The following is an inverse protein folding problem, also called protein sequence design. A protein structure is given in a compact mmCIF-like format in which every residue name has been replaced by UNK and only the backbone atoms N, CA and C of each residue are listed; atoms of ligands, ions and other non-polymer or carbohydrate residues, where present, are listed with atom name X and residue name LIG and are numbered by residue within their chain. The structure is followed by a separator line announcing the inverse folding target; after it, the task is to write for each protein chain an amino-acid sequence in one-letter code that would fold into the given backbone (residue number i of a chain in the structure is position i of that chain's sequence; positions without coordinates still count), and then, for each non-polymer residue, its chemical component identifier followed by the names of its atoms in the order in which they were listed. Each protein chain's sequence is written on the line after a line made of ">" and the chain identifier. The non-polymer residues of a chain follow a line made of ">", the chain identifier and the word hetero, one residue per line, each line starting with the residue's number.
data_IF_656687813913
#
_entry.id   IF_656687813913
#
_cell.length_a   1.000
_cell.length_b   1.000
_cell.length_c   1.000
_cell.angle_alpha   90.00
_cell.angle_beta   90.00
_cell.angle_gamma   90.00
#
_symmetry.space_group_name_H-M   'P 1'
#
loop_
_entity.id
_entity.type
_entity.pdbx_description
1 polymer ?
#
# COMPACT_ATOMS: atom_id res chain seq x y z
N UNK A 1 13.22 37.81 7.17
CA UNK A 1 13.34 37.67 8.51
C UNK A 1 11.67 37.05 8.76
N UNK A 2 11.03 36.78 7.81
CA UNK A 2 9.47 36.11 8.09
C UNK A 2 9.33 34.47 8.03
N UNK A 3 10.39 33.86 7.96
CA UNK A 3 10.22 32.47 8.18
C UNK A 3 10.58 31.48 9.10
N UNK A 4 11.77 32.43 10.20
CA UNK A 4 12.31 31.70 11.11
C UNK A 4 11.00 31.81 12.49
N UNK A 5 9.78 32.59 12.60
CA UNK A 5 9.02 32.46 13.49
C UNK A 5 8.00 31.19 12.96
N UNK A 6 7.58 31.32 11.82
CA UNK A 6 6.87 30.51 11.69
C UNK A 6 7.19 29.17 11.54
N UNK A 7 8.32 28.35 10.75
CA UNK A 7 9.08 27.46 11.32
C UNK A 7 9.19 26.76 12.47
N UNK A 8 9.33 27.96 13.57
CA UNK A 8 9.54 27.85 14.92
C UNK A 8 8.77 27.39 15.86
N UNK A 9 7.13 28.06 14.93
CA UNK A 9 5.92 27.66 15.85
C UNK A 9 5.58 26.88 14.91
N UNK A 10 5.96 26.00 13.90
CA UNK A 10 5.42 25.14 13.78
C UNK A 10 6.23 23.33 14.02
N UNK A 11 7.70 23.93 14.30
CA UNK A 11 8.72 23.16 15.26
C UNK A 11 7.41 22.88 16.77
N UNK A 12 7.75 23.71 17.19
CA UNK A 12 6.53 23.52 18.77
C UNK A 12 5.45 22.66 18.33
N UNK A 13 4.53 23.16 17.62
CA UNK A 13 3.19 22.45 17.44
C UNK A 13 3.36 20.90 16.74
N UNK A 14 4.16 20.90 15.69
CA UNK A 14 4.89 19.22 15.83
C UNK A 14 5.37 18.37 16.71
N UNK A 15 6.46 19.24 17.90
CA UNK A 15 6.58 18.84 19.06
C UNK A 15 5.69 18.30 20.31
N UNK A 16 4.58 19.13 19.80
CA UNK A 16 2.99 18.95 20.76
C UNK A 16 2.51 17.96 20.57
N UNK A 17 2.14 17.56 19.52
CA UNK A 17 1.36 16.82 18.59
C UNK A 17 2.35 15.52 18.34
N UNK A 18 3.52 15.10 18.52
CA UNK A 18 4.64 14.49 18.67
C UNK A 18 4.54 13.75 19.82
N UNK A 19 5.07 14.71 20.36
CA UNK A 19 4.78 14.42 22.54
C UNK A 19 3.40 13.61 22.26
N UNK A 20 2.44 14.25 22.65
CA UNK A 20 1.17 13.40 22.43
C UNK A 20 1.12 12.12 21.59
N UNK A 21 1.45 11.63 20.84
CA UNK A 21 1.41 10.92 19.59
C UNK A 21 2.48 9.91 20.79
N UNK A 22 4.13 10.14 20.77
CA UNK A 22 4.78 9.26 21.72
C UNK A 22 3.72 8.73 23.35
N UNK A 23 3.33 9.80 23.96
CA UNK A 23 2.94 9.60 24.81
C UNK A 23 1.62 8.28 24.66
N UNK A 24 0.61 8.59 23.39
CA UNK A 24 -0.36 7.65 23.46
C UNK A 24 0.17 6.25 22.85
N UNK A 25 1.01 6.33 22.27
CA UNK A 25 2.07 4.84 21.78
C UNK A 25 2.81 4.17 23.04
N UNK A 26 3.21 4.78 23.92
CA UNK A 26 3.76 4.21 25.11
C UNK A 26 2.51 4.32 26.08
N UNK A 27 1.26 4.72 26.01
CA UNK A 27 0.32 4.11 27.11
C UNK A 27 -0.75 2.69 26.45
N UNK A 28 -0.58 2.90 25.11
CA UNK A 28 -1.30 1.91 24.35
C UNK A 28 -0.57 0.19 24.53
N UNK A 29 1.11 0.63 24.41
CA UNK A 29 2.28 -0.66 24.65
C UNK A 29 1.66 -1.07 26.53
N UNK A 30 1.81 -0.33 27.50
CA UNK A 30 1.32 -0.57 28.70
C UNK A 30 0.03 -1.09 28.92
N UNK A 31 -1.07 -0.73 28.26
CA UNK A 31 -2.19 -1.59 28.24
C UNK A 31 -2.46 -2.51 28.42
N UNK A 32 -2.93 -3.36 29.60
CA UNK A 32 -3.31 -4.58 29.49
C UNK A 32 -4.52 -4.78 28.11
N UNK A 33 -3.68 -5.65 27.03
CA UNK A 33 -4.59 -5.80 26.40
C UNK A 33 -5.74 -6.92 27.24
N UNK A 34 -6.70 -6.14 27.34
CA UNK A 34 -8.13 -6.69 28.14
C UNK A 34 -8.94 -7.83 26.45
N UNK A 35 -8.20 -9.20 26.44
CA UNK A 35 -9.00 -9.81 25.66
C UNK A 35 -10.74 -10.07 26.26
N UNK A 36 -11.09 -9.75 25.45
CA UNK A 36 -12.82 -10.54 25.75
C UNK A 36 -13.34 -11.89 25.50
N UNK A 37 -11.67 -12.55 25.01
CA UNK A 37 -12.08 -14.09 24.51
C UNK A 37 -10.69 -14.55 24.91
N UNK A 38 -11.24 -15.27 26.16
CA UNK A 38 -9.45 -16.09 26.69
C UNK A 38 -9.81 -17.80 25.45
N UNK A 39 -8.61 -17.60 25.19
CA UNK A 39 -8.60 -19.10 24.69
C UNK A 39 -6.87 -18.90 24.63
N UNK A 40 -6.29 -20.50 24.88
CA UNK A 40 -4.55 -20.71 25.34
C UNK A 40 -4.08 -20.80 24.16
N UNK A 41 -2.47 -20.55 24.54
CA UNK A 41 -1.04 -20.94 23.66
C UNK A 41 -1.12 -21.95 22.69
N UNK A 42 -0.55 -21.80 21.76
CA UNK A 42 0.45 -22.76 21.34
C UNK A 42 0.93 -23.15 20.00
N UNK A 43 1.12 -22.83 19.01
CA UNK A 43 2.58 -23.16 17.77
C UNK A 43 3.27 -22.27 17.07
N UNK A 44 4.01 -21.82 17.30
CA UNK A 44 5.01 -21.36 16.45
C UNK A 44 5.19 -21.98 15.64
N UNK A 45 4.48 -22.38 14.25
CA UNK A 45 5.70 -23.05 13.32
C UNK A 45 5.73 -21.94 11.55
N UNK A 46 6.79 -21.72 11.48
CA UNK A 46 6.77 -20.61 9.97
C UNK A 46 6.28 -21.52 9.20
N UNK A 47 5.19 -20.78 7.86
CA UNK A 47 4.91 -21.48 6.55
C UNK A 47 6.01 -20.88 5.78
N UNK A 48 6.59 -21.43 5.51
CA UNK A 48 7.65 -21.34 4.09
C UNK A 48 6.25 -21.51 3.27
N UNK A 49 6.34 -21.12 1.71
CA UNK A 49 5.94 -21.17 0.89
C UNK A 49 5.90 -22.31 0.10
N UNK A 50 5.11 -22.94 0.22
CA UNK A 50 4.85 -24.15 -0.41
C UNK A 50 3.39 -24.18 -1.39
N UNK A 51 3.73 -24.12 -2.73
CA UNK A 51 3.43 -24.25 -4.03
C UNK A 51 1.46 -25.30 -3.79
N UNK A 52 0.45 -24.44 -3.70
CA UNK A 52 -0.90 -25.19 -4.23
C UNK A 52 -1.57 -25.62 -3.00
N UNK A 53 -2.12 -24.59 -2.41
CA UNK A 53 -3.78 -24.91 -1.13
C UNK A 53 -4.22 -23.85 -1.28
N UNK A 54 -5.68 -24.15 -2.30
CA UNK A 54 -7.15 -23.85 -1.80
C UNK A 54 -7.82 -23.25 -1.28
N UNK A 55 -7.95 -21.61 -0.93
CA UNK A 55 -8.47 -21.17 0.30
C UNK A 55 -9.59 -21.63 0.44
N UNK A 56 -10.40 -21.37 2.16
CA UNK A 56 -11.58 -21.66 2.48
C UNK A 56 -12.54 -21.09 2.13
N UNK A 57 -14.09 -21.47 1.68
CA UNK A 57 -14.68 -20.49 0.75
C UNK A 57 -15.68 -21.41 -0.22
N UNK A 58 -15.13 -22.61 -0.54
CA UNK A 58 -16.27 -23.41 -1.91
C UNK A 58 -17.33 -24.42 -1.28
N UNK A 59 -18.30 -23.96 -1.91
CA UNK A 59 -19.59 -24.76 -1.47
C UNK A 59 -19.48 -25.84 -2.90
N UNK A 60 -18.93 -27.12 -2.66
CA UNK A 60 -18.80 -28.23 -3.19
C UNK A 60 -18.35 -29.44 -2.36
N UNK A 61 -19.11 -30.01 -1.45
CA UNK A 61 -19.07 -31.24 -0.91
C UNK A 61 -18.14 -32.68 -1.48
N UNK A 62 -17.26 -33.71 -1.25
CA UNK A 62 -17.74 -35.00 -0.71
C UNK A 62 -17.10 -35.84 -1.77
N UNK A 63 -16.82 -37.20 -1.53
CA UNK A 63 -15.35 -36.88 -1.57
C UNK A 63 -14.72 -38.45 -2.44
N UNK A 64 -13.51 -38.66 -2.33
CA UNK A 64 -13.08 -40.07 -2.41
C UNK A 64 -12.37 -40.49 -4.22
N UNK A 65 -10.89 -40.81 -3.74
CA UNK A 65 -10.00 -41.78 -4.70
C UNK A 65 -9.81 -41.72 -5.76
N UNK A 66 -8.43 -42.65 -5.97
CA UNK A 66 -7.86 -42.23 -7.48
C UNK A 66 -8.61 -43.59 -8.29
N UNK A 67 -7.90 -43.35 -9.45
CA UNK A 67 -7.54 -44.29 -10.57
C UNK A 67 -9.26 -44.72 -11.97
N UNK A 68 -9.08 -44.25 -12.73
CA UNK A 68 -8.84 -45.19 -14.27
C UNK A 68 -9.18 -44.53 -15.54
N UNK A 69 -8.76 -44.88 -16.41
CA UNK A 69 -8.44 -44.68 -17.49
C UNK A 69 -10.11 -44.82 -19.16
N UNK A 70 -9.50 -43.55 -20.03
CA UNK A 70 -10.22 -43.72 -21.28
C UNK A 70 -11.92 -43.02 -21.01
N UNK A 71 -11.68 -42.07 -22.42
CA UNK A 71 -13.45 -41.22 -22.09
C UNK A 71 -12.81 -40.24 -23.04
N UNK A 72 -13.50 -40.26 -24.42
CA UNK A 72 -13.62 -39.31 -25.61
C UNK A 72 -15.07 -38.67 -25.63
N UNK A 73 -14.77 -36.85 -26.02
CA UNK A 73 -15.65 -35.97 -26.57
C UNK A 73 -15.78 -34.65 -25.38
N UNK A 74 -14.90 -33.87 -26.50
CA UNK A 74 -15.15 -32.17 -26.54
C UNK A 74 -16.41 -32.07 -26.84
N UNK A 75 -16.83 -30.89 -25.95
CA UNK A 75 -17.61 -29.62 -26.61
C UNK A 75 -17.07 -28.27 -25.83
N UNK A 76 -16.77 -27.64 -27.50
CA UNK A 76 -16.00 -26.26 -27.04
C UNK A 76 -16.64 -25.67 -25.89
N UNK A 77 -15.82 -24.82 -24.66
CA UNK A 77 -16.88 -23.28 -24.41
C UNK A 77 -15.30 -22.60 -24.85
N UNK A 78 -15.85 -21.31 -25.60
CA UNK A 78 -15.32 -20.31 -26.00
C UNK A 78 -14.98 -19.62 -24.38
N UNK A 79 -13.98 -18.87 -24.54
CA UNK A 79 -13.53 -17.49 -23.50
C UNK A 79 -12.36 -17.77 -22.46
N UNK A 80 -11.75 -18.47 -22.72
CA UNK A 80 -10.23 -18.17 -21.86
C UNK A 80 -8.96 -17.58 -22.70
N UNK A 81 -8.70 -16.36 -22.77
CA UNK A 81 -7.93 -15.73 -23.08
C UNK A 81 -6.84 -15.71 -22.31
N UNK A 82 -6.28 -17.08 -22.26
CA UNK A 82 -5.01 -17.40 -21.31
C UNK A 82 -3.75 -16.64 -22.36
N UNK A 83 -3.08 -16.01 -22.01
CA UNK A 83 -1.69 -15.27 -22.75
C UNK A 83 -1.10 -16.10 -21.64
N UNK A 84 -0.85 -17.57 -22.21
CA UNK A 84 0.30 -18.42 -22.85
C UNK A 84 1.26 -17.56 -23.19
N UNK A 85 2.39 -17.00 -22.58
CA UNK A 85 4.04 -16.61 -23.08
C UNK A 85 4.37 -18.18 -23.69
N UNK A 86 4.03 -18.59 -25.06
CA UNK A 86 4.95 -19.36 -25.61
C UNK A 86 5.76 -19.15 -26.03
N UNK A 87 7.01 -19.44 -25.11
CA UNK A 87 8.71 -19.26 -25.90
C UNK A 87 8.60 -20.02 -27.62
N UNK A 88 9.35 -18.86 -28.12
CA UNK A 88 9.92 -19.35 -29.44
C UNK A 88 9.06 -18.17 -30.37
N UNK A 89 8.90 -16.82 -30.38
CA UNK A 89 9.29 -15.78 -31.48
C UNK A 89 10.17 -14.75 -31.04
N UNK A 90 10.69 -13.81 -31.91
CA UNK A 90 11.31 -12.69 -31.75
C UNK A 90 10.25 -11.55 -30.63
N UNK A 91 10.65 -11.77 -29.37
CA UNK A 91 9.56 -11.34 -28.33
C UNK A 91 9.52 -9.61 -28.32
N UNK A 92 8.88 -9.69 -29.20
CA UNK A 92 8.71 -7.64 -28.84
C UNK A 92 8.29 -7.94 -27.47
N UNK A 93 9.34 -6.63 -27.12
CA UNK A 93 9.38 -6.47 -25.54
C UNK A 93 8.35 -5.29 -25.57
N UNK A 94 7.03 -6.10 -24.70
CA UNK A 94 6.13 -5.31 -24.25
C UNK A 94 6.86 -4.00 -23.53
N UNK A 95 6.38 -2.91 -23.99
CA UNK A 95 6.76 -1.56 -23.54
C UNK A 95 5.68 -0.71 -22.61
N UNK A 96 6.01 0.13 -21.70
CA UNK A 96 5.27 1.04 -21.07
C UNK A 96 4.42 1.61 -21.31
N UNK A 97 4.51 2.26 -22.94
CA UNK A 97 3.56 3.22 -23.73
C UNK A 97 2.69 1.87 -24.23
N UNK A 98 2.32 0.66 -24.43
CA UNK A 98 1.63 0.10 -24.96
C UNK A 98 0.32 -0.15 -23.91
N UNK A 99 0.45 0.29 -22.53
CA UNK A 99 -0.28 0.44 -21.28
C UNK A 99 -1.02 1.27 -21.12
N UNK A 100 -0.89 2.68 -22.15
CA UNK A 100 -1.84 3.73 -22.55
C UNK A 100 -3.22 3.70 -22.35
N UNK A 101 -4.30 4.36 -21.68
CA UNK A 101 -5.76 4.13 -22.00
C UNK A 101 -6.13 2.70 -21.10
N UNK A 102 -5.17 2.08 -20.41
CA UNK A 102 -5.60 0.93 -19.77
C UNK A 102 -4.56 0.46 -18.58
N UNK A 103 -3.92 1.88 -17.91
CA UNK A 103 -2.76 1.61 -16.99
C UNK A 103 -3.72 1.72 -15.63
N UNK A 104 -4.92 1.84 -15.39
CA UNK A 104 -5.74 1.44 -13.89
C UNK A 104 -5.74 -0.09 -13.95
N UNK A 105 -6.40 -0.76 -15.38
CA UNK A 105 -6.79 -2.13 -15.58
C UNK A 105 -5.49 -2.84 -15.30
N UNK A 106 -4.32 -2.40 -15.94
CA UNK A 106 -2.93 -3.47 -15.39
C UNK A 106 -2.68 -3.51 -13.93
N UNK A 107 -2.91 -1.92 -13.76
CA UNK A 107 -2.24 -1.33 -12.13
C UNK A 107 -3.30 -2.89 -11.37
N UNK A 108 -4.18 -2.73 -11.48
CA UNK A 108 -4.94 -3.89 -10.80
C UNK A 108 -5.20 -5.25 -11.12
N UNK A 109 -4.17 -5.49 -11.80
CA UNK A 109 -4.03 -6.80 -12.54
C UNK A 109 -2.99 -7.54 -11.51
N UNK A 110 -2.54 -8.64 -11.17
CA UNK A 110 -1.54 -9.65 -10.63
C UNK A 110 -0.15 -9.30 -11.37
N UNK A 111 -0.25 -9.02 -12.68
CA UNK A 111 0.87 -9.55 -13.31
C UNK A 111 1.22 -7.87 -14.14
N UNK A 112 0.38 -7.32 -14.43
CA UNK A 112 0.25 -6.04 -15.02
C UNK A 112 0.70 -4.83 -13.85
N UNK A 113 0.42 -5.08 -12.73
CA UNK A 113 0.97 -3.91 -11.41
C UNK A 113 2.77 -4.08 -11.27
N UNK A 114 3.22 -5.27 -11.22
CA UNK A 114 4.94 -6.07 -10.98
C UNK A 114 5.28 -5.29 -12.79
N UNK A 115 4.18 -5.63 -13.62
CA UNK A 115 4.80 -5.34 -15.10
C UNK A 115 5.24 -3.30 -15.01
N UNK A 116 4.24 -3.03 -14.63
CA UNK A 116 4.29 -1.51 -14.02
C UNK A 116 5.22 -0.90 -13.44
N UNK A 117 5.22 -1.55 -12.31
CA UNK A 117 6.29 -1.22 -11.36
C UNK A 117 7.51 -1.13 -11.89
N UNK A 118 7.84 -2.87 -12.46
CA UNK A 118 9.65 -2.72 -12.82
C UNK A 118 9.49 -1.52 -14.39
N UNK A 119 8.71 -1.14 -15.10
CA UNK A 119 9.22 -0.60 -15.91
C UNK A 119 9.27 1.08 -15.76
N UNK A 120 8.51 1.41 -14.63
CA UNK A 120 8.48 3.11 -13.89
C UNK A 120 10.41 3.13 -13.24
N UNK A 121 11.29 1.87 -13.13
CA UNK A 121 12.46 1.68 -12.66
C UNK A 121 13.51 2.53 -13.84
N UNK A 122 12.59 2.31 -15.20
CA UNK A 122 14.06 3.10 -16.60
C UNK A 122 13.12 4.08 -17.14
N UNK A 123 11.31 4.13 -16.51
CA UNK A 123 10.63 5.24 -17.73
C UNK A 123 10.86 6.03 -17.85
N UNK A 124 11.14 6.75 -18.97
CA UNK A 124 11.02 8.30 -19.22
C UNK A 124 10.02 8.91 -18.52
N UNK A 125 10.30 10.41 -18.29
CA UNK A 125 9.77 11.39 -17.91
C UNK A 125 8.15 11.44 -18.41
N UNK A 126 7.91 11.07 -19.78
CA UNK A 126 7.18 11.29 -20.58
C UNK A 126 5.94 10.05 -20.22
N UNK A 127 6.79 8.61 -19.79
CA UNK A 127 5.82 7.75 -19.53
C UNK A 127 5.52 7.46 -18.03
N UNK A 128 6.41 8.09 -17.82
CA UNK A 128 5.73 8.28 -16.21
C UNK A 128 4.85 9.04 -15.79
N UNK A 129 4.96 10.42 -16.13
CA UNK A 129 3.46 11.53 -17.04
C UNK A 129 2.24 10.84 -17.55
N UNK A 130 2.89 9.78 -18.23
CA UNK A 130 1.70 8.87 -19.13
C UNK A 130 0.97 7.76 -17.93
N UNK A 131 1.84 7.54 -17.04
CA UNK A 131 1.05 6.39 -16.09
C UNK A 131 0.71 7.19 -15.46
N UNK A 132 1.23 8.00 -14.66
CA UNK A 132 0.57 9.47 -13.42
C UNK A 132 -0.85 9.88 -14.23
N UNK A 133 -1.11 10.22 -15.30
CA UNK A 133 -2.04 10.80 -15.56
C UNK A 133 -3.68 10.12 -15.40
N UNK A 134 -3.15 8.93 -15.76
CA UNK A 134 -4.44 7.87 -16.10
C UNK A 134 -4.53 7.24 -14.44
N UNK A 135 -3.60 7.28 -13.42
CA UNK A 135 -3.73 6.81 -12.09
C UNK A 135 -4.31 8.01 -11.16
N UNK A 136 -4.28 9.12 -11.25
CA UNK A 136 -3.95 10.58 -10.35
C UNK A 136 -6.08 10.69 -9.81
N UNK A 137 -6.69 10.77 -11.14
CA UNK A 137 -8.17 10.60 -11.04
C UNK A 137 -8.92 9.84 -9.84
N UNK A 138 -8.41 8.29 -10.32
CA UNK A 138 -8.71 6.70 -8.98
C UNK A 138 -7.87 6.45 -8.13
N UNK A 139 -6.95 7.70 -7.94
CA UNK A 139 -5.59 7.07 -6.73
C UNK A 139 -5.93 6.38 -5.48
N UNK A 140 -7.20 7.02 -4.88
CA UNK A 140 -7.63 6.58 -3.87
C UNK A 140 -7.90 5.21 -3.90
N UNK A 141 -8.89 4.58 -5.06
CA UNK A 141 -9.32 3.46 -5.23
C UNK A 141 -8.06 2.21 -5.39
N UNK A 142 -7.26 2.91 -6.11
CA UNK A 142 -5.75 2.26 -6.27
C UNK A 142 -4.99 1.88 -5.06
N UNK A 143 -4.73 3.04 -4.06
CA UNK A 143 -4.27 2.52 -2.99
C UNK A 143 -4.79 1.75 -2.54
N UNK A 144 -6.25 1.56 -2.30
CA UNK A 144 -7.20 0.61 -1.67
C UNK A 144 -6.83 -1.43 -1.92
N UNK A 145 -6.45 -0.97 -3.66
CA UNK A 145 -6.42 -2.43 -3.62
C UNK A 145 -5.12 -2.90 -3.57
N UNK A 146 -5.54 -4.53 -3.59
CA UNK A 146 -4.01 -5.36 -3.50
C UNK A 146 -2.95 -5.34 -4.06
N UNK A 147 -2.88 -4.74 -5.47
CA UNK A 147 -2.09 -4.96 -6.41
C UNK A 147 -1.78 -3.52 -6.80
N UNK A 148 -2.29 -2.52 -6.64
CA UNK A 148 -1.90 -1.37 -7.50
C UNK A 148 -1.95 -0.52 -6.50
N UNK A 149 -1.81 -0.60 -5.25
CA UNK A 149 -1.29 0.24 -3.96
C UNK A 149 0.55 -0.28 -4.09
N UNK A 150 1.05 -0.86 -4.66
CA UNK A 150 2.44 -0.89 -5.11
C UNK A 150 2.70 -0.09 -6.07
N UNK A 151 1.86 -0.05 -7.08
CA UNK A 151 1.82 1.58 -8.23
C UNK A 151 2.14 2.33 -7.43
N UNK A 152 1.22 2.76 -6.92
CA UNK A 152 0.98 4.11 -6.29
C UNK A 152 2.24 4.46 -5.60
N UNK A 153 2.61 3.47 -4.60
CA UNK A 153 3.71 3.47 -3.61
C UNK A 153 4.85 3.91 -4.91
N UNK A 154 5.29 3.09 -5.71
CA UNK A 154 6.30 3.68 -6.58
C UNK A 154 7.04 5.45 -6.53
N UNK A 155 5.23 5.79 -7.58
CA UNK A 155 4.86 6.79 -7.76
C UNK A 155 5.57 8.08 -6.20
N UNK A 156 5.60 7.40 -4.95
CA UNK A 156 6.02 7.74 -4.10
C UNK A 156 7.59 7.65 -3.97
N UNK A 157 8.19 6.97 -4.22
CA UNK A 157 9.37 6.76 -4.60
C UNK A 157 10.40 7.58 -5.68
N UNK A 158 9.46 7.41 -6.79
CA UNK A 158 10.49 7.70 -8.28
C UNK A 158 9.65 8.68 -8.81
N UNK A 159 8.81 9.55 -8.54
CA UNK A 159 7.92 10.02 -9.08
C UNK A 159 8.45 11.60 -8.52
N UNK A 160 7.92 12.73 -9.47
CA UNK A 160 8.52 14.19 -9.76
C UNK A 160 8.12 14.27 -8.04
N UNK A 161 8.43 15.47 -7.92
CA UNK A 161 8.16 16.80 -6.56
C UNK A 161 6.39 17.03 -6.85
N UNK A 162 6.23 17.30 -7.86
CA UNK A 162 4.67 17.79 -7.98
C UNK A 162 3.61 16.50 -8.35
N UNK A 163 4.27 15.54 -8.74
CA UNK A 163 3.25 14.18 -8.65
C UNK A 163 3.62 13.56 -6.88
N UNK A 164 4.33 13.55 -6.62
CA UNK A 164 4.54 13.42 -4.69
C UNK A 164 3.45 14.05 -4.21
N UNK A 165 2.89 15.60 -4.40
CA UNK A 165 2.50 16.30 -3.88
C UNK A 165 1.23 16.04 -4.17
N UNK A 166 0.86 16.06 -5.58
CA UNK A 166 -0.57 15.81 -6.10
C UNK A 166 -1.27 14.33 -4.89
N UNK A 167 -0.15 13.46 -5.49
CA UNK A 167 -0.82 12.38 -4.90
C UNK A 167 -0.92 12.07 -3.36
N UNK A 168 0.08 12.60 -2.62
CA UNK A 168 0.22 12.92 -1.23
C UNK A 168 -1.32 14.14 -0.77
N UNK A 169 -1.86 14.79 -1.77
CA UNK A 169 -3.35 15.62 -1.82
C UNK A 169 -4.63 15.01 -1.75
N UNK A 170 -4.65 13.37 -2.25
CA UNK A 170 -5.37 12.44 -2.36
C UNK A 170 -5.55 11.97 -0.86
N UNK A 171 -4.94 11.99 -0.22
CA UNK A 171 -4.76 11.38 1.02
C UNK A 171 -5.27 12.28 2.11
N UNK A 172 -5.05 13.87 1.81
CA UNK A 172 -5.63 15.06 3.06
C UNK A 172 -7.21 14.55 2.70
N UNK A 173 -7.34 15.33 4.33
CA UNK A 173 -8.84 15.31 4.55
C UNK A 173 -9.31 14.13 4.86
N UNK A 174 -8.58 13.03 4.94
CA UNK A 174 -9.13 11.34 5.41
C UNK A 174 -8.47 11.04 5.84
N UNK A 175 -6.58 10.89 6.34
CA UNK A 175 -6.21 10.09 6.90
C UNK A 175 -6.25 9.14 7.93
N UNK A 176 -7.02 9.38 8.49
CA UNK A 176 -7.76 7.99 9.18
C UNK A 176 -7.92 6.89 9.13
N UNK A 177 -9.20 6.80 7.83
CA UNK A 177 -9.44 5.96 7.40
C UNK A 177 -8.53 5.08 6.50
N UNK A 178 -7.90 5.59 5.68
CA UNK A 178 -6.67 4.94 4.98
C UNK A 178 -5.43 4.68 5.73
N UNK A 179 -5.13 4.72 7.33
CA UNK A 179 -4.60 4.31 7.73
C UNK A 179 -4.77 3.08 8.84
N UNK A 180 -5.91 2.96 8.99
CA UNK A 180 -6.47 1.43 9.37
C UNK A 180 -6.81 0.53 7.83
N UNK A 181 -6.56 0.90 6.94
CA UNK A 181 -7.27 -0.07 5.73
C UNK A 181 -5.90 -1.06 5.32
N UNK A 182 -5.50 -1.80 5.42
CA UNK A 182 -4.76 -3.03 4.90
C UNK A 182 -3.52 -2.44 3.91
N UNK A 183 -3.87 -2.09 3.06
CA UNK A 183 -3.07 -1.87 1.78
C UNK A 183 -2.61 -0.24 1.79
N UNK A 184 -3.63 0.68 2.08
CA UNK A 184 -3.59 1.99 1.79
C UNK A 184 -3.15 2.13 3.19
N UNK A 185 -3.24 1.86 4.19
CA UNK A 185 -1.75 1.67 5.21
C UNK A 185 -0.24 1.94 5.14
N UNK A 186 -0.28 1.21 3.91
CA UNK A 186 1.02 1.07 3.55
C UNK A 186 2.11 1.87 2.23
N UNK A 187 0.59 2.67 2.17
CA UNK A 187 1.01 4.11 0.73
C UNK A 187 1.14 5.17 1.67
N UNK A 188 0.25 5.06 2.80
CA UNK A 188 0.25 6.22 3.77
C UNK A 188 1.54 6.41 4.63
N UNK A 189 2.28 4.97 4.78
CA UNK A 189 3.68 5.09 5.26
C UNK A 189 4.75 5.92 4.40
N UNK A 190 4.29 4.87 3.07
CA UNK A 190 5.23 5.39 1.99
C UNK A 190 5.44 7.15 1.83
N UNK A 191 4.14 7.87 1.80
CA UNK A 191 4.13 8.95 1.60
C UNK A 191 4.94 10.08 2.66
N UNK A 192 4.71 9.15 4.15
CA UNK A 192 5.25 10.14 5.44
C UNK A 192 6.43 10.12 5.23
N UNK A 193 6.66 9.08 4.54
CA UNK A 193 8.73 9.45 4.04
C UNK A 193 9.10 10.32 3.47
N UNK A 194 8.35 10.70 2.60
CA UNK A 194 8.36 11.48 1.61
C UNK A 194 8.11 12.49 0.77
N UNK A 195 6.97 12.92 1.60
CA UNK A 195 6.09 14.60 1.41
C UNK A 195 7.09 15.74 2.23
N UNK A 196 6.71 16.71 1.79
CA UNK A 196 7.39 18.01 2.96
C UNK A 196 6.97 18.01 3.88
N UNK A 197 7.41 18.63 4.51
CA UNK A 197 6.90 19.06 6.27
C UNK A 197 5.36 19.62 6.41
N UNK A 198 4.69 20.54 5.37
CA UNK A 198 3.60 20.95 4.71
C UNK A 198 2.74 19.79 4.92
N UNK A 199 2.83 19.09 4.60
CA UNK A 199 2.25 17.90 4.03
C UNK A 199 2.11 16.82 4.99
N UNK A 200 2.87 16.70 6.47
CA UNK A 200 3.32 15.86 6.97
C UNK A 200 2.78 16.47 8.11
N UNK A 201 2.70 17.38 8.45
CA UNK A 201 2.03 18.24 9.67
C UNK A 201 0.21 18.06 9.20
N UNK A 202 -0.06 18.33 8.20
CA UNK A 202 -1.31 18.10 7.64
C UNK A 202 -1.58 16.43 8.45
N UNK A 203 -1.05 16.00 8.05
CA UNK A 203 -1.50 13.98 8.00
C UNK A 203 -1.09 14.05 9.89
N UNK A 204 -0.71 14.55 10.47
CA UNK A 204 -0.57 14.57 11.87
C UNK A 204 -1.89 15.02 12.53
N UNK A 205 -2.16 16.16 11.96
CA UNK A 205 -3.14 16.89 12.65
C UNK A 205 -4.55 16.36 12.73
N UNK A 206 -4.62 15.93 11.46
CA UNK A 206 -5.41 15.03 10.96
C UNK A 206 -5.73 13.78 12.18
N UNK A 207 -4.87 13.25 12.05
CA UNK A 207 -4.56 12.05 13.23
C UNK A 207 -4.99 12.39 14.88
N UNK A 208 -4.58 13.97 15.13
CA UNK A 208 -5.27 14.40 16.55
C UNK A 208 -6.24 14.01 16.87
N UNK A 209 -6.20 13.15 18.20
CA UNK A 209 -7.40 12.74 19.06
C UNK A 209 -7.63 11.25 18.42
N UNK A 210 -7.27 10.90 17.73
CA UNK A 210 -7.39 9.85 16.87
C UNK A 210 -6.16 8.19 16.77
N UNK A 211 -5.37 8.98 17.81
CA UNK A 211 -4.19 7.92 18.05
C UNK A 211 -4.16 7.28 18.28
N UNK A 212 -4.54 7.08 19.91
CA UNK A 212 -4.74 5.75 20.38
C UNK A 212 -5.64 4.37 19.94
N UNK A 213 -6.63 5.10 18.76
CA UNK A 213 -7.17 3.94 17.61
C UNK A 213 -6.24 3.26 16.89
N UNK A 214 -5.33 4.33 16.47
CA UNK A 214 -4.54 3.77 15.36
C UNK A 214 -3.40 2.80 15.67
N UNK A 215 -3.33 3.27 17.19
CA UNK A 215 -2.00 2.24 17.90
C UNK A 215 -2.36 0.78 18.58
N UNK A 216 -3.76 0.80 18.24
CA UNK A 216 -4.36 -0.28 18.51
C UNK A 216 -5.40 -0.99 17.68
N UNK A 217 -4.78 -0.15 16.62
CA UNK A 217 -5.37 -1.13 14.96
C UNK A 217 -4.12 -1.85 14.75
N UNK A 218 -4.46 -2.97 14.25
CA UNK A 218 -3.45 -3.94 13.47
C UNK A 218 -2.90 -3.23 12.00
N UNK A 219 -3.03 -2.39 10.98
CA UNK A 219 -2.86 -1.21 10.12
C UNK A 219 -2.01 -0.27 10.89
N UNK A 220 -3.01 0.33 11.57
CA UNK A 220 -2.50 2.31 12.16
C UNK A 220 -1.50 2.09 13.10
N UNK A 221 -1.36 0.74 13.71
CA UNK A 221 -0.03 1.20 14.79
C UNK A 221 1.45 1.36 13.85
N UNK A 222 1.52 0.53 12.79
CA UNK A 222 2.63 0.93 11.70
C UNK A 222 2.69 2.56 11.18
N UNK A 223 1.54 2.86 11.09
CA UNK A 223 1.57 4.40 10.53
C UNK A 223 2.03 5.11 11.95
N UNK A 224 1.82 5.14 13.14
CA UNK A 224 2.18 5.69 14.23
C UNK A 224 3.70 5.41 14.27
N UNK A 225 3.71 4.46 14.49
CA UNK A 225 5.45 4.24 14.22
C UNK A 225 6.31 4.44 13.03
N UNK A 226 6.14 4.64 12.14
CA UNK A 226 6.52 5.86 10.72
C UNK A 226 6.40 6.93 10.87
N UNK A 227 5.25 7.42 11.48
CA UNK A 227 5.57 9.24 11.82
C UNK A 227 6.67 9.22 13.46
N UNK A 228 6.57 8.47 14.13
CA UNK A 228 7.78 8.66 15.19
C UNK A 228 8.91 8.48 14.55
N UNK A 229 9.38 7.47 13.70
CA UNK A 229 10.54 7.31 13.32
C UNK A 229 11.11 8.19 11.99
N UNK A 230 10.24 9.12 11.36
CA UNK A 230 10.67 9.87 10.40
C UNK A 230 10.77 11.86 11.09
N UNK A 231 10.02 11.70 12.46
CA UNK A 231 10.51 12.81 13.47
C UNK A 231 11.74 12.34 14.24
N UNK A 232 12.00 11.48 14.58
CA UNK A 232 13.11 11.49 15.58
C UNK A 232 14.19 11.11 14.57
N UNK A 233 14.24 11.16 12.82
CA UNK A 233 15.64 11.38 12.28
C UNK A 233 15.70 12.53 11.88
N UNK A 234 14.55 13.59 11.88
CA UNK A 234 14.72 14.75 11.72
C UNK A 234 15.38 15.65 12.60
N UNK A 235 14.85 15.02 14.24
CA UNK A 235 15.60 15.79 15.34
C UNK A 235 17.44 15.36 15.25
N UNK A 236 17.69 14.05 14.68
CA UNK A 236 18.86 13.91 15.17
C UNK A 236 20.06 14.64 13.60
N UNK A 237 19.31 14.96 12.91
CA UNK A 237 19.99 16.55 11.96
C UNK A 237 19.94 17.66 12.46
N UNK A 238 19.68 17.93 13.21
CA UNK A 238 19.09 18.87 13.47
C UNK A 238 20.56 19.38 14.89
#
# INVERSE_FOLDING_TARGET
>A
MGNTLLSALNDAIIDRELLAIQKAYLAGLLSPQKSPYGLNHGNYGSPGYGLGMSYPGSPLGNPLLPNSAFGRGSPARHGDRSLRFSSHNKTKCFELSETAGHVVEFSADQFGSRFIQQKLETATIEEKDMVFNEIIPQAYSLMTDVFSNYVVQKFFEDGSATQIRELAEQLTEHVLTPSLQMYCSRVIQKAIEVVGLDQQTKMVTELDGHVMRCVRDQNGNHVIQKLLNVYQKMLLIL
#
